data_IF_612796089326
#
_entry.id   IF_612796089326
#
_cell.length_a   1.000
_cell.length_b   1.000
_cell.length_c   1.000
_cell.angle_alpha   90.00
_cell.angle_beta   90.00
_cell.angle_gamma   90.00
#
_symmetry.space_group_name_H-M   'P 1'
#
loop_
_entity.id
_entity.type
_entity.pdbx_description
1 polymer ?
#
# COMPACT_ATOMS: atom_id res chain seq x y z
N UNK A 1 3.16 9.51 -10.73
CA UNK A 1 2.40 9.31 -12.16
C UNK A 1 3.00 9.54 -13.74
N UNK A 2 3.90 10.58 -13.53
CA UNK A 2 4.63 11.13 -15.27
C UNK A 2 5.48 10.09 -15.63
N UNK A 3 6.11 9.49 -14.58
CA UNK A 3 7.60 8.18 -14.24
C UNK A 3 7.27 6.86 -15.02
N UNK A 4 5.36 6.84 -14.87
CA UNK A 4 4.97 5.44 -15.13
C UNK A 4 4.99 5.73 -16.97
N UNK A 5 4.39 6.84 -17.17
CA UNK A 5 4.36 7.39 -18.87
C UNK A 5 5.91 6.95 -19.51
N UNK A 6 6.96 7.20 -19.05
CA UNK A 6 8.15 6.37 -19.85
C UNK A 6 8.72 4.89 -19.30
N UNK A 7 7.61 4.48 -18.25
CA UNK A 7 8.11 2.76 -18.00
C UNK A 7 7.20 1.93 -18.64
N UNK A 8 8.16 1.12 -19.87
CA UNK A 8 7.47 -0.16 -20.30
C UNK A 8 7.43 -1.44 -19.02
N UNK A 9 8.28 -1.59 -18.45
CA UNK A 9 8.27 -2.29 -17.17
C UNK A 9 9.00 -1.96 -15.91
N UNK A 10 8.65 -1.94 -14.56
CA UNK A 10 8.74 -2.12 -13.34
C UNK A 10 9.08 -2.94 -12.74
N UNK A 11 9.92 -2.91 -11.64
CA UNK A 11 9.99 -3.62 -10.57
C UNK A 11 9.42 -2.81 -9.34
N UNK A 12 9.05 -3.26 -8.30
CA UNK A 12 7.77 -2.76 -7.16
C UNK A 12 8.57 -3.32 -5.76
N UNK A 13 9.26 -2.67 -4.83
CA UNK A 13 9.79 -3.31 -4.19
C UNK A 13 9.25 -2.28 -2.41
N UNK A 14 8.67 -3.95 -1.97
CA UNK A 14 7.84 -3.14 -0.75
C UNK A 14 8.86 -2.87 0.47
N UNK A 15 8.20 -2.22 1.41
CA UNK A 15 9.24 -1.88 2.77
C UNK A 15 10.06 -3.69 3.63
N UNK A 16 9.47 -4.67 3.31
CA UNK A 16 10.55 -5.54 3.63
C UNK A 16 11.86 -6.03 2.99
N UNK A 17 12.02 -5.00 1.65
CA UNK A 17 13.56 -5.26 0.78
C UNK A 17 13.17 -6.51 0.15
N UNK A 18 12.08 -6.61 -0.11
CA UNK A 18 11.07 -8.04 -0.77
C UNK A 18 10.70 -6.57 -2.57
N UNK A 19 10.49 -7.50 -3.40
CA UNK A 19 9.24 -7.47 -4.97
C UNK A 19 8.26 -8.14 -5.13
N UNK A 20 7.06 -7.51 -5.59
CA UNK A 20 6.46 -7.86 -6.05
C UNK A 20 6.70 -9.01 -6.72
N UNK A 21 6.02 -10.55 -6.74
CA UNK A 21 6.55 -11.33 -6.98
C UNK A 21 5.62 -12.23 -7.63
N UNK A 22 5.14 -12.35 -9.09
CA UNK A 22 4.32 -13.44 -9.80
C UNK A 22 5.16 -14.71 -9.25
N UNK A 23 4.35 -15.69 -8.53
CA UNK A 23 4.20 -17.21 -8.64
C UNK A 23 4.76 -17.78 -9.71
N UNK A 24 5.01 -19.34 -9.84
CA UNK A 24 5.06 -19.89 -10.28
C UNK A 24 4.01 -20.78 -11.04
N UNK A 25 3.07 -20.93 -10.11
CA UNK A 25 1.50 -21.67 -9.93
C UNK A 25 0.70 -20.53 -11.22
N UNK A 26 1.59 -19.43 -11.26
CA UNK A 26 0.61 -18.29 -12.23
C UNK A 26 -0.57 -18.18 -11.68
N UNK A 27 -0.95 -18.00 -10.32
CA UNK A 27 -2.05 -17.93 -9.69
C UNK A 27 -1.63 -17.03 -8.14
N UNK A 28 -0.86 -17.12 -7.76
CA UNK A 28 -0.78 -16.35 -6.40
C UNK A 28 0.59 -15.09 -6.63
N UNK A 29 0.74 -14.13 -5.64
CA UNK A 29 1.51 -13.03 -5.56
C UNK A 29 1.79 -12.90 -4.87
N UNK A 30 3.02 -13.19 -4.32
CA UNK A 30 4.28 -12.97 -3.05
C UNK A 30 5.00 -12.01 -3.01
N UNK A 31 6.31 -12.19 -1.70
CA UNK A 31 7.25 -11.33 -2.41
C UNK A 31 8.87 -12.52 -2.18
N UNK A 32 9.39 -11.63 -3.27
CA UNK A 32 11.15 -12.37 -3.39
C UNK A 32 12.22 -11.29 -3.11
N UNK A 33 13.28 -12.49 -2.52
CA UNK A 33 14.22 -11.05 -2.75
C UNK A 33 14.91 -10.90 -3.95
N UNK A 34 14.24 -11.99 -4.70
CA UNK A 34 15.44 -12.07 -5.96
C UNK A 34 14.40 -10.89 -6.73
N UNK A 35 14.88 -9.77 -6.96
CA UNK A 35 14.44 -8.37 -7.80
C UNK A 35 14.97 -9.06 -9.33
N UNK A 36 15.98 -9.50 -9.36
CA UNK A 36 16.40 -9.91 -10.94
C UNK A 36 15.81 -10.47 -11.71
N UNK A 37 15.05 -11.50 -10.84
CA UNK A 37 14.13 -12.59 -11.29
C UNK A 37 13.17 -11.95 -12.74
N UNK A 38 12.71 -12.89 -14.08
CA UNK A 38 11.31 -12.19 -14.47
C UNK A 38 9.93 -11.93 -14.01
N UNK A 39 9.96 -13.28 -12.87
CA UNK A 39 8.48 -12.87 -11.76
C UNK A 39 7.92 -11.83 -11.33
N UNK A 40 9.47 -11.05 -11.07
CA UNK A 40 9.50 -9.61 -10.05
C UNK A 40 9.18 -8.73 -11.25
N UNK A 41 9.50 -8.75 -12.43
CA UNK A 41 9.28 -7.65 -13.70
C UNK A 41 7.48 -7.93 -14.11
N UNK A 42 7.09 -6.55 -14.09
CA UNK A 42 5.53 -6.09 -13.98
C UNK A 42 5.77 -5.27 -15.29
N UNK A 43 4.93 -5.16 -16.41
CA UNK A 43 4.41 -4.40 -17.69
C UNK A 43 3.82 -3.74 -17.32
N UNK A 44 3.51 -2.21 -17.54
CA UNK A 44 2.58 -1.67 -17.02
C UNK A 44 1.93 -0.58 -17.97
N UNK A 45 0.68 -1.14 -18.55
CA UNK A 45 -0.57 -0.55 -19.40
C UNK A 45 -1.50 0.25 -18.64
N UNK A 46 -1.45 1.42 -19.40
CA UNK A 46 -2.77 2.35 -18.93
C UNK A 46 -3.85 1.59 -19.28
N UNK A 47 -5.14 2.18 -18.30
CA UNK A 47 -6.42 1.66 -18.57
C UNK A 47 -7.34 2.60 -20.12
N UNK A 48 -7.72 2.05 -20.86
CA UNK A 48 -8.42 2.61 -21.63
C UNK A 48 -9.23 3.92 -21.26
N UNK A 49 -8.80 4.97 -22.04
CA UNK A 49 -9.50 6.76 -21.47
C UNK A 49 -9.03 6.97 -20.29
N UNK A 50 -7.81 6.60 -19.63
CA UNK A 50 -7.21 7.09 -18.65
C UNK A 50 -5.90 7.26 -18.24
N UNK A 51 -5.08 7.74 -18.36
CA UNK A 51 -3.76 8.29 -18.01
C UNK A 51 -3.61 8.32 -16.51
N UNK A 52 -4.14 8.09 -15.67
CA UNK A 52 -3.88 7.82 -13.87
C UNK A 52 -3.97 6.26 -13.48
N UNK A 53 -4.92 5.24 -14.04
CA UNK A 53 -4.99 4.06 -14.04
C UNK A 53 -4.20 2.97 -14.66
N UNK A 54 -3.42 2.04 -14.03
CA UNK A 54 -2.48 1.54 -14.32
C UNK A 54 -3.34 0.02 -14.33
N UNK A 55 -2.48 -1.08 -15.11
CA UNK A 55 -2.95 -2.63 -14.91
C UNK A 55 -1.35 -2.75 -15.13
N UNK A 56 -0.79 -4.09 -13.90
CA UNK A 56 0.22 -4.26 -13.93
C UNK A 56 0.25 -5.65 -14.51
N UNK A 57 0.89 -5.81 -15.24
CA UNK A 57 0.87 -7.31 -15.95
C UNK A 57 2.30 -8.33 -16.21
N UNK A 58 2.14 -9.50 -15.62
CA UNK A 58 3.51 -10.37 -14.62
C UNK A 58 4.08 -11.06 -16.07
N UNK A 59 4.73 -11.96 -15.67
CA UNK A 59 5.94 -12.51 -17.07
C UNK A 59 5.02 -13.81 -17.87
N UNK A 60 3.73 -14.07 -16.73
CA UNK A 60 3.31 -14.96 -17.29
C UNK A 60 1.84 -14.67 -18.10
N UNK A 61 1.72 -13.26 -18.75
CA UNK A 61 1.01 -12.58 -19.24
C UNK A 61 -0.35 -12.33 -18.66
N UNK A 62 -0.71 -12.44 -17.12
CA UNK A 62 -1.55 -12.32 -16.51
C UNK A 62 -1.62 -10.90 -15.38
N UNK A 63 -2.95 -10.17 -15.16
CA UNK A 63 -2.66 -9.43 -14.73
C UNK A 63 -2.60 -9.10 -13.18
N UNK A 64 -2.04 -8.26 -12.35
CA UNK A 64 -2.18 -8.24 -11.20
C UNK A 64 -3.79 -7.65 -10.74
N UNK A 65 -4.31 -8.40 -9.86
CA UNK A 65 -5.82 -8.61 -9.22
C UNK A 65 -5.73 -8.36 -8.22
N UNK A 66 -6.53 -7.15 -7.38
CA UNK A 66 -7.21 -7.06 -6.56
C UNK A 66 -8.68 -7.97 -6.52
N UNK A 67 -8.48 -8.98 -5.70
CA UNK A 67 -9.86 -9.89 -5.70
C UNK A 67 -10.62 -9.74 -4.74
N UNK A 68 -11.75 -10.36 -4.48
CA UNK A 68 -12.93 -10.49 -3.16
C UNK A 68 -12.41 -11.56 -1.81
N UNK A 69 -11.13 -12.47 -2.58
CA UNK A 69 -11.09 -13.72 -1.88
C UNK A 69 -10.25 -13.29 -0.23
N UNK A 70 -10.93 -13.69 0.69
CA UNK A 70 -10.43 -13.08 2.09
C UNK A 70 -9.40 -14.19 2.07
N UNK A 71 -7.90 -13.47 2.78
CA UNK A 71 -6.89 -14.35 2.81
C UNK A 71 -6.42 -15.21 3.98
N UNK A 72 -6.57 -14.69 4.99
CA UNK A 72 -6.43 -16.16 5.85
C UNK A 72 -7.83 -15.48 6.90
N UNK A 73 -8.53 -16.44 7.48
CA UNK A 73 -9.92 -15.97 8.90
C UNK A 73 -9.35 -15.43 10.01
N UNK A 74 -9.80 -14.44 10.50
CA UNK A 74 -9.77 -13.50 11.49
C UNK A 74 -7.97 -12.29 11.19
N UNK A 75 -7.57 -12.15 9.72
CA UNK A 75 -6.83 -11.30 9.51
C UNK A 75 -7.62 -10.46 8.48
N UNK A 76 -7.12 -8.93 8.14
CA UNK A 76 -7.32 -7.93 7.63
C UNK A 76 -6.69 -8.34 6.43
N UNK A 77 -7.90 -7.47 5.04
CA UNK A 77 -7.07 -7.78 3.86
C UNK A 77 -7.91 -9.06 2.90
N UNK A 78 -7.47 -8.32 1.76
CA UNK A 78 -8.08 -9.59 0.42
C UNK A 78 -6.93 -10.48 -0.47
N UNK A 79 -7.16 -10.95 -0.67
CA UNK A 79 -5.88 -11.90 -2.01
C UNK A 79 -5.57 -10.69 -3.15
N UNK A 80 -4.11 -10.42 -3.18
CA UNK A 80 -3.98 -10.14 -4.41
C UNK A 80 -2.85 -11.69 -5.23
N UNK A 81 -4.13 -11.71 -6.51
CA UNK A 81 -3.59 -12.69 -7.19
C UNK A 81 -3.36 -12.14 -8.63
N UNK A 82 -2.83 -13.42 -9.42
CA UNK A 82 -2.47 -12.75 -10.79
C UNK A 82 -3.71 -13.92 -11.77
N UNK A 83 -4.40 -12.87 -12.65
CA UNK A 83 -5.53 -13.62 -13.03
C UNK A 83 -5.17 -13.19 -14.50
N UNK A 84 -6.41 -13.06 -15.17
CA UNK A 84 -6.32 -12.79 -17.13
C UNK A 84 -8.08 -13.15 -17.18
N UNK A 85 -8.64 -12.09 -16.55
CA UNK A 85 -10.46 -12.18 -17.02
C UNK A 85 -10.75 -12.21 -18.21
N UNK A 86 -11.90 -12.79 -18.58
CA UNK A 86 -12.81 -12.58 -20.02
C UNK A 86 -12.68 -11.22 -20.54
N UNK A 87 -12.79 -10.20 -19.18
CA UNK A 87 -12.98 -8.85 -19.84
C UNK A 87 -12.02 -8.28 -18.67
N UNK A 88 -11.38 -6.94 -19.38
CA UNK A 88 -10.30 -6.30 -18.29
C UNK A 88 -11.55 -5.65 -17.22
N UNK A 89 -11.49 -5.84 -16.20
CA UNK A 89 -12.78 -4.89 -15.45
C UNK A 89 -11.27 -4.16 -14.25
N UNK A 90 -12.69 -3.54 -13.49
CA UNK A 90 -11.75 -2.54 -12.34
C UNK A 90 -10.86 -3.14 -11.43
N UNK A 91 -10.97 -4.84 -10.94
CA UNK A 91 -10.16 -5.74 -10.45
C UNK A 91 -8.85 -5.70 -10.98
N UNK A 92 -8.28 -5.59 -11.95
CA UNK A 92 -7.38 -5.17 -12.39
C UNK A 92 -6.30 -3.61 -12.67
N UNK A 93 -7.45 -2.72 -11.97
CA UNK A 93 -7.27 -1.40 -11.76
C UNK A 93 -6.31 -0.78 -10.44
N UNK A 94 -5.22 0.02 -10.97
CA UNK A 94 -4.80 0.81 -9.85
C UNK A 94 -4.15 1.80 -10.62
N UNK A 95 -4.44 2.93 -9.00
CA UNK A 95 -4.22 4.31 -9.19
C UNK A 95 -2.87 4.41 -8.18
N UNK A 96 -2.02 4.84 -8.98
CA UNK A 96 -0.32 5.17 -8.05
C UNK A 96 -0.56 6.67 -7.51
N UNK A 97 -0.50 6.45 -6.22
CA UNK A 97 -0.77 7.64 -5.40
C UNK A 97 1.15 8.09 -5.27
N UNK A 98 1.58 9.15 -5.19
CA UNK A 98 2.57 9.56 -5.02
C UNK A 98 3.24 10.27 -3.24
N UNK A 99 3.50 8.85 -2.67
CA UNK A 99 3.89 9.43 -0.97
C UNK A 99 5.79 9.55 -1.01
N UNK A 100 5.97 11.04 -0.79
CA UNK A 100 7.27 11.19 -0.96
C UNK A 100 8.14 10.67 -2.26
N UNK A 101 9.25 9.67 -2.12
CA UNK A 101 10.00 9.17 -2.87
C UNK A 101 9.42 7.84 -3.32
N UNK A 102 7.92 6.95 -2.44
CA UNK A 102 7.69 6.32 -2.94
C UNK A 102 6.30 6.01 -3.58
N UNK A 103 5.38 5.20 -3.51
CA UNK A 103 4.14 5.02 -4.41
C UNK A 103 3.03 4.31 -3.34
N UNK A 104 1.85 4.46 -3.24
CA UNK A 104 0.54 3.43 -2.72
C UNK A 104 0.46 3.24 -4.29
N UNK A 105 -0.15 2.05 -4.55
CA UNK A 105 -1.04 1.24 -5.56
C UNK A 105 -2.97 1.16 -4.90
N UNK A 106 -3.14 2.23 -5.16
CA UNK A 106 -5.09 2.17 -4.86
C UNK A 106 -5.82 0.98 -5.69
N UNK A 107 -6.23 0.65 -5.16
CA UNK A 107 -7.38 -0.31 -5.75
C UNK A 107 -8.88 1.11 -6.11
N UNK A 108 -9.89 0.68 -7.26
CA UNK A 108 -11.01 1.48 -7.23
C UNK A 108 -11.54 1.55 -5.83
N UNK A 109 -11.64 1.00 -5.24
CA UNK A 109 -12.22 0.81 -4.08
C UNK A 109 -11.78 1.48 -2.84
N UNK A 110 -10.29 2.24 -2.83
CA UNK A 110 -10.18 2.84 -1.98
C UNK A 110 -8.75 2.01 -0.81
N UNK A 111 -8.68 0.83 -1.29
CA UNK A 111 -8.00 -0.33 -0.96
C UNK A 111 -6.58 -0.12 -1.27
N UNK A 112 -5.41 -0.57 -0.80
CA UNK A 112 -3.28 0.10 -1.01
C UNK A 112 -3.37 -1.85 -1.10
N UNK A 113 -2.54 -1.82 -2.22
CA UNK A 113 -1.24 -3.34 -2.01
C UNK A 113 -0.94 -2.84 -1.79
N UNK A 114 -0.58 -4.26 -0.33
CA UNK A 114 0.28 -4.47 0.72
C UNK A 114 1.37 -5.41 0.67
N UNK A 115 2.31 -5.16 1.00
CA UNK A 115 3.51 -6.48 1.36
C UNK A 115 3.26 -6.80 3.11
N UNK A 116 2.78 -8.09 2.91
CA UNK A 116 3.29 -8.65 4.42
C UNK A 116 3.96 -9.17 4.93
N UNK A 117 4.43 -8.71 5.97
CA UNK A 117 6.16 -9.09 6.87
C UNK A 117 5.00 -10.26 7.98
N UNK A 118 5.87 -10.59 8.60
CA UNK A 118 5.85 -11.48 9.88
C UNK A 118 5.99 -12.83 9.84
N UNK A 119 5.06 -13.91 10.53
CA UNK A 119 5.11 -15.60 10.55
C UNK A 119 3.69 -15.98 9.19
N UNK A 120 4.49 -17.02 8.64
CA UNK A 120 3.72 -17.90 7.93
C UNK A 120 2.34 -18.25 8.40
N UNK A 121 1.21 -18.36 7.92
CA UNK A 121 1.42 -18.26 6.37
C UNK A 121 1.39 -16.66 5.78
N UNK A 122 0.90 -15.69 6.53
CA UNK A 122 0.91 -14.34 6.23
C UNK A 122 2.05 -13.33 5.61
N UNK A 123 3.95 -14.17 6.41
CA UNK A 123 4.63 -14.08 5.93
C UNK A 123 5.05 -14.25 4.04
N UNK A 124 5.55 -13.06 3.80
CA UNK A 124 5.61 -13.18 2.30
C UNK A 124 4.21 -12.93 0.96
N UNK A 125 3.25 -13.00 2.06
CA UNK A 125 1.85 -12.47 1.28
C UNK A 125 1.90 -11.24 0.91
N UNK A 126 0.85 -10.79 0.14
CA UNK A 126 0.29 -9.70 -1.13
C UNK A 126 -1.02 -9.47 -1.03
N UNK A 127 -1.56 -8.66 -0.09
CA UNK A 127 -2.93 -8.23 0.26
C UNK A 127 -3.48 -7.02 -0.19
N UNK A 128 -5.05 -6.65 -0.83
CA UNK A 128 -4.80 -5.31 -0.12
C UNK A 128 -5.70 -4.65 0.59
N UNK A 129 -5.35 -4.18 1.68
CA UNK A 129 -6.21 -3.36 2.51
C UNK A 129 -5.64 -1.71 2.82
N UNK A 130 -6.12 -1.23 3.90
CA UNK A 130 -6.23 -0.17 4.58
C UNK A 130 -5.76 -0.39 5.68
N UNK A 131 -3.85 -0.13 6.29
CA UNK A 131 -3.56 -0.14 7.39
C UNK A 131 -4.29 0.74 8.55
N UNK A 132 -4.57 -0.30 9.60
CA UNK A 132 -5.09 0.32 10.71
C UNK A 132 -4.12 0.76 11.85
N UNK A 133 -2.77 0.00 11.60
CA UNK A 133 -1.94 0.25 13.16
C UNK A 133 -0.91 0.64 12.07
N UNK A 134 -0.41 2.10 13.10
CA UNK A 134 1.28 2.66 12.83
C UNK A 134 2.03 1.55 12.15
N UNK A 135 2.51 0.50 13.08
CA UNK A 135 3.89 -0.31 12.47
C UNK A 135 3.52 -0.74 11.27
N UNK A 136 2.23 -0.82 10.63
CA UNK A 136 2.03 -1.43 9.23
C UNK A 136 1.93 -0.18 8.37
N UNK A 137 1.69 0.83 8.74
CA UNK A 137 1.25 1.58 7.55
C UNK A 137 2.59 2.21 6.41
N UNK A 138 3.59 1.59 7.04
CA UNK A 138 4.33 1.90 5.52
C UNK A 138 4.81 0.00 4.86
N UNK A 139 3.80 -0.29 4.66
CA UNK A 139 3.52 -2.32 4.28
C UNK A 139 3.02 -1.59 3.00
N UNK A 140 1.93 -0.62 2.52
CA UNK A 140 1.36 -0.22 1.36
C UNK A 140 2.65 1.11 0.73
N UNK A 141 3.39 0.83 0.91
CA UNK A 141 4.61 1.81 0.57
C UNK A 141 5.67 0.47 -0.52
N UNK A 142 5.72 1.55 -1.65
CA UNK A 142 6.34 0.68 -2.68
C UNK A 142 7.18 1.67 -3.67
N UNK A 143 8.80 1.21 -3.69
CA UNK A 143 9.66 1.47 -4.31
C UNK A 143 9.81 1.37 -6.01
N UNK A 144 9.65 2.23 -6.80
CA UNK A 144 9.46 1.89 -7.65
C UNK A 144 10.81 1.81 -8.88
N UNK A 145 10.99 0.59 -9.50
CA UNK A 145 12.51 0.51 -10.44
C UNK A 145 11.90 0.31 -11.59
N UNK A 146 12.16 1.41 -12.36
CA UNK A 146 12.31 1.01 -13.77
C UNK A 146 13.14 0.40 -14.28
N UNK A 147 12.42 -1.12 -14.85
CA UNK A 147 13.64 -1.61 -15.56
C UNK A 147 13.23 -1.65 -17.22
N UNK A 148 12.78 -0.80 -17.83
CA UNK A 148 12.71 -0.85 -19.33
C UNK A 148 11.95 0.61 -19.65
N UNK A 149 12.24 1.36 -20.32
CA UNK A 149 11.71 2.21 -20.92
C UNK A 149 10.92 2.57 -22.37
N UNK A 150 9.95 3.17 -22.09
CA UNK A 150 9.30 3.82 -23.53
C UNK A 150 10.58 4.54 -24.09
N UNK A 151 11.82 4.11 -25.05
CA UNK A 151 12.12 5.13 -25.99
C UNK A 151 11.33 5.10 -27.03
N UNK A 152 10.56 6.51 -27.07
CA UNK A 152 10.43 7.16 -28.34
C UNK A 152 11.24 7.24 -29.22
N UNK A 153 11.62 6.53 -29.92
CA UNK A 153 12.15 6.66 -31.23
C UNK A 153 12.50 7.75 -32.61
N UNK A 154 13.42 8.57 -32.31
CA UNK A 154 13.14 9.93 -33.03
C UNK A 154 13.44 9.42 -34.37
N UNK A 155 12.27 8.72 -34.96
CA UNK A 155 12.76 8.91 -36.90
C UNK A 155 12.09 7.27 -37.30
N UNK A 156 10.43 7.90 -37.91
CA UNK A 156 10.26 7.55 -38.62
C UNK A 156 9.75 8.30 -39.75
N UNK A 157 10.21 8.97 -40.14
CA UNK A 157 10.22 9.47 -41.66
C UNK A 157 10.18 8.40 -42.34
N UNK A 158 9.54 8.10 -43.18
CA UNK A 158 10.00 7.28 -44.82
C UNK A 158 11.16 7.76 -45.15
N UNK A 159 11.76 6.52 -45.73
CA UNK A 159 13.01 6.63 -46.25
C UNK A 159 13.00 8.02 -47.13
N UNK A 160 13.47 8.71 -47.40
CA UNK A 160 13.71 9.69 -48.32
C UNK A 160 14.86 8.76 -49.25
N UNK A 161 14.11 8.75 -50.41
CA UNK A 161 14.33 7.88 -52.00
C UNK A 161 15.96 9.30 -52.15
N UNK A 162 16.96 8.73 -52.49
CA UNK A 162 18.38 9.18 -52.66
C UNK A 162 18.10 9.40 -53.86
N UNK A 163 18.50 11.50 -54.11
CA UNK A 163 18.00 11.84 -55.41
C UNK A 163 19.44 11.38 -56.40
N UNK A 164 18.68 10.61 -57.07
CA UNK A 164 19.89 10.41 -58.59
C UNK A 164 20.54 11.51 -59.21
N UNK A 165 21.65 11.54 -59.31
CA UNK A 165 22.33 12.68 -60.21
C UNK A 165 21.55 12.91 -61.27
N UNK A 166 21.64 14.17 -61.41
CA UNK A 166 21.49 14.45 -62.78
C UNK A 166 21.91 15.90 -63.21
N UNK A 167 22.94 16.52 -63.88
CA UNK A 167 23.51 17.44 -64.37
C UNK A 167 22.59 18.52 -65.28
N UNK A 168 23.02 20.19 -64.33
CA UNK A 168 23.01 20.90 -65.62
C UNK A 168 21.43 21.80 -65.46
N UNK A 169 21.59 23.28 -65.29
CA UNK A 169 21.81 24.19 -65.93
C UNK A 169 21.69 25.28 -65.42
N UNK A 170 22.21 26.77 -65.03
CA UNK A 170 21.84 28.00 -65.33
C UNK A 170 21.31 28.83 -64.56
N UNK A 171 21.54 29.23 -63.84
CA UNK A 171 21.70 30.81 -63.09
C UNK A 171 19.59 31.68 -62.71
N UNK A 172 19.54 32.28 -61.98
CA UNK A 172 20.09 33.57 -62.16
C UNK A 172 20.29 34.03 -60.45
N UNK A 173 20.49 35.43 -60.26
CA UNK A 173 21.13 36.28 -59.13
C UNK A 173 20.08 36.42 -58.00
N UNK A 174 19.66 36.52 -56.85
CA UNK A 174 21.11 38.12 -56.77
C UNK A 174 21.06 38.68 -54.90
N UNK A 175 22.70 38.91 -54.20
CA UNK A 175 22.11 39.93 -53.44
C UNK A 175 23.00 39.53 -52.14
N UNK A 176 23.97 39.25 -51.54
CA UNK A 176 24.76 39.05 -50.06
C UNK A 176 24.26 39.91 -49.25
N UNK A 177 24.56 40.55 -47.79
CA UNK A 177 25.89 39.93 -47.02
C UNK A 177 25.92 39.19 -45.63
N UNK A 178 26.45 38.38 -45.44
CA UNK A 178 27.22 38.53 -44.33
C UNK A 178 27.39 39.54 -43.02
N UNK A 179 27.61 38.30 -41.78
CA UNK A 179 29.13 38.36 -40.85
C UNK A 179 28.79 37.61 -39.57
N UNK A 180 29.78 37.38 -39.41
CA UNK A 180 30.52 36.38 -38.65
C UNK A 180 30.57 36.41 -36.77
N UNK A 181 31.04 35.70 -35.82
CA UNK A 181 30.80 35.21 -34.79
C UNK A 181 31.05 36.27 -33.77
N UNK A 182 31.08 35.85 -31.95
CA UNK A 182 31.42 35.77 -30.78
C UNK A 182 31.17 34.84 -29.61
N UNK A 183 32.52 34.66 -29.03
CA UNK A 183 32.71 33.60 -28.38
C UNK A 183 32.45 34.05 -27.02
N UNK A 184 32.58 33.43 -25.67
CA UNK A 184 32.62 33.22 -24.62
C UNK A 184 31.47 34.01 -23.37
N UNK A 185 31.47 33.17 -22.41
CA UNK A 185 32.88 32.63 -21.27
C UNK A 185 32.41 32.11 -19.99
N UNK A 186 33.01 31.77 -18.95
CA UNK A 186 32.50 30.77 -17.83
C UNK A 186 32.12 31.27 -16.67
N UNK A 187 32.28 29.98 -16.01
CA UNK A 187 32.05 30.34 -14.18
C UNK A 187 30.75 30.14 -13.78
N UNK A 188 30.62 29.69 -12.20
CA UNK A 188 31.51 29.60 -11.11
C UNK A 188 30.64 28.36 -10.38
N UNK A 189 31.42 28.10 -9.09
CA UNK A 189 31.77 26.89 -8.25
C UNK A 189 31.10 27.37 -6.28
N UNK A 190 30.90 26.37 -5.97
CA UNK A 190 31.11 26.54 -4.45
C UNK A 190 30.02 26.98 -3.56
N UNK A 191 29.57 26.59 -2.27
CA UNK A 191 30.26 25.87 -1.10
C UNK A 191 28.93 25.53 -0.45
N UNK A 192 29.69 24.52 0.98
CA UNK A 192 29.06 23.61 1.92
C UNK A 192 28.11 24.76 2.79
N UNK A 193 27.25 23.73 3.69
CA UNK A 193 27.66 23.60 5.41
C UNK A 193 26.64 22.60 5.81
N UNK A 194 27.16 22.36 7.09
CA UNK A 194 26.17 21.08 8.30
C UNK A 194 25.71 21.95 9.51
N UNK A 195 24.38 20.96 10.10
CA UNK A 195 24.67 21.01 11.74
C UNK A 195 23.46 20.28 11.88
N UNK A 196 23.89 19.14 13.19
CA UNK A 196 22.97 18.48 14.16
C UNK A 196 21.92 19.42 14.88
N UNK A 197 20.96 18.73 15.23
CA UNK A 197 20.03 18.66 16.41
C UNK A 197 19.35 17.74 16.94
N UNK A 198 19.30 17.07 18.07
CA UNK A 198 18.97 15.78 18.67
C UNK A 198 17.63 15.72 18.86
N UNK A 199 16.87 14.20 19.10
CA UNK A 199 15.81 14.13 19.60
C UNK A 199 15.90 13.11 20.88
N UNK A 200 15.19 13.14 21.99
CA UNK A 200 15.26 12.71 23.21
C UNK A 200 14.23 11.11 22.61
N UNK A 201 14.40 10.03 23.93
CA UNK A 201 13.49 8.59 23.23
C UNK A 201 12.17 9.09 23.02
N UNK A 202 11.41 8.23 22.81
CA UNK A 202 9.72 8.62 22.57
C UNK A 202 9.46 7.85 23.99
N UNK A 203 8.42 8.59 24.51
CA UNK A 203 7.31 8.03 25.21
C UNK A 203 6.76 6.85 25.23
N UNK A 204 6.47 6.09 26.04
CA UNK A 204 5.68 4.83 25.90
C UNK A 204 4.57 5.07 25.34
N UNK A 205 3.69 4.18 23.87
CA UNK A 205 2.70 4.32 23.22
C UNK A 205 1.34 4.23 23.72
N UNK A 206 1.44 3.16 24.53
CA UNK A 206 0.09 2.61 25.47
C UNK A 206 0.10 1.63 24.88
N UNK A 207 -1.11 0.94 25.08
CA UNK A 207 -1.98 -0.36 24.56
C UNK A 207 -3.45 0.30 24.02
N UNK A 208 -3.49 -0.71 22.61
CA UNK A 208 -5.07 -0.84 22.11
C UNK A 208 -5.59 -1.59 22.70
N UNK A 209 -6.73 -0.50 23.00
CA UNK A 209 -8.17 -1.49 23.52
C UNK A 209 -9.10 -1.78 22.00
N UNK A 210 -9.13 -3.33 22.31
CA UNK A 210 -10.24 -3.45 21.08
C UNK A 210 -11.40 -4.06 22.00
N UNK A 211 -12.72 -3.11 21.76
CA UNK A 211 -13.79 -3.60 22.67
C UNK A 211 -15.39 -4.25 21.19
N UNK A 212 -16.18 -4.71 22.13
CA UNK A 212 -17.15 -5.15 21.66
C UNK A 212 -18.31 -4.74 22.23
N UNK A 213 -19.61 -4.51 22.00
CA UNK A 213 -20.92 -4.47 23.09
C UNK A 213 -21.65 -5.71 22.39
N UNK A 214 -21.89 -6.31 23.29
CA UNK A 214 -22.68 -8.02 23.51
C UNK A 214 -24.22 -7.16 23.38
N UNK A 215 -24.79 -8.14 23.26
CA UNK A 215 -26.15 -8.16 22.82
C UNK A 215 -26.94 -8.40 24.48
N UNK A 216 -28.37 -8.62 24.70
CA UNK A 216 -28.90 -8.50 26.09
C UNK A 216 -28.64 -10.38 26.18
N UNK A 217 -28.54 -10.89 25.33
CA UNK A 217 -28.06 -12.26 25.81
C UNK A 217 -26.52 -12.52 26.10
N UNK A 218 -25.71 -11.70 25.81
CA UNK A 218 -24.19 -11.50 26.04
C UNK A 218 -23.61 -12.42 24.81
N UNK A 219 -24.19 -12.48 23.87
CA UNK A 219 -23.66 -13.02 22.33
C UNK A 219 -23.02 -11.40 21.88
N UNK A 220 -22.16 -11.53 21.42
CA UNK A 220 -21.31 -10.68 20.36
C UNK A 220 -21.38 -11.38 18.93
N UNK A 221 -22.06 -10.11 18.23
CA UNK A 221 -22.17 -10.41 16.43
C UNK A 221 -21.04 -10.48 16.10
N UNK A 222 -20.52 -11.44 15.70
CA UNK A 222 -18.78 -11.66 14.97
C UNK A 222 -18.53 -11.10 13.56
N UNK A 223 -19.94 -10.90 12.91
CA UNK A 223 -20.07 -10.05 11.62
C UNK A 223 -20.63 -8.76 11.62
N UNK A 224 -20.07 -7.91 12.86
CA UNK A 224 -20.24 -6.57 12.55
C UNK A 224 -18.96 -6.19 12.23
N UNK A 225 -18.64 -5.62 11.41
CA UNK A 225 -16.79 -5.41 10.91
C UNK A 225 -16.27 -4.76 11.71
N UNK A 226 -16.61 -3.65 12.28
CA UNK A 226 -15.69 -2.72 12.94
C UNK A 226 -15.91 -2.92 14.54
N UNK A 227 -15.03 -3.37 15.08
CA UNK A 227 -14.84 -3.69 16.43
C UNK A 227 -14.29 -2.31 16.72
N UNK A 228 -15.01 -1.30 17.86
CA UNK A 228 -14.74 -0.12 18.05
C UNK A 228 -13.21 -0.16 19.29
N UNK A 229 -12.14 0.72 18.52
CA UNK A 229 -10.94 0.72 19.77
C UNK A 229 -10.20 1.82 20.34
N UNK A 230 -9.35 1.71 20.46
CA UNK A 230 -8.52 3.13 21.35
C UNK A 230 -7.46 2.55 22.05
N UNK A 231 -6.17 3.92 22.21
CA UNK A 231 -4.84 3.92 22.78
C UNK A 231 -5.66 3.86 24.12
N UNK A 232 -4.82 2.99 25.19
CA UNK A 232 -5.29 3.21 26.80
C UNK A 232 -3.74 3.18 27.57
N UNK A 233 -3.79 4.75 27.83
CA UNK A 233 -1.91 4.71 28.47
C UNK A 233 -2.12 3.95 30.37
N UNK A 234 -2.87 3.47 30.84
CA UNK A 234 -3.49 3.08 32.20
C UNK A 234 -2.99 1.26 32.56
N UNK A 235 -3.24 1.30 33.79
CA UNK A 235 -2.89 0.01 34.18
C UNK A 235 -4.49 -0.79 35.22
N UNK A 236 -5.13 0.52 35.48
CA UNK A 236 -6.28 0.02 36.45
C UNK A 236 -7.89 -0.34 35.28
N UNK A 237 -8.24 -1.37 36.12
CA UNK A 237 -9.72 -1.26 35.28
C UNK A 237 -10.43 -0.55 35.38
N UNK A 238 -10.78 0.40 36.54
CA UNK A 238 -11.17 1.53 36.65
C UNK A 238 -11.59 2.64 35.62
N UNK A 239 -9.91 3.14 35.58
CA UNK A 239 -9.50 3.91 34.31
C UNK A 239 -9.82 3.32 33.14
N UNK A 240 -10.33 2.35 32.89
CA UNK A 240 -10.16 1.82 31.44
C UNK A 240 -12.08 1.51 31.00
N UNK A 241 -12.70 1.20 32.73
CA UNK A 241 -13.86 1.25 32.88
C UNK A 241 -14.57 2.22 32.35
N UNK A 242 -13.88 3.70 32.71
CA UNK A 242 -14.54 5.08 33.03
C UNK A 242 -14.09 5.84 31.41
N UNK A 243 -12.90 5.40 30.85
CA UNK A 243 -13.07 5.51 29.76
C UNK A 243 -13.87 5.18 28.71
N UNK A 244 -14.10 4.00 28.85
CA UNK A 244 -15.10 3.49 27.94
C UNK A 244 -16.63 3.90 28.14
N UNK A 245 -16.93 4.03 29.51
CA UNK A 245 -18.19 5.08 29.45
C UNK A 245 -18.46 6.31 29.03
N UNK A 246 -17.66 6.75 28.72
CA UNK A 246 -17.19 8.63 28.19
C UNK A 246 -17.52 8.09 26.45
N UNK A 247 -16.60 7.10 26.41
CA UNK A 247 -16.72 6.79 25.12
C UNK A 247 -17.69 6.46 24.24
N UNK A 248 -18.57 5.68 24.30
CA UNK A 248 -19.67 5.57 24.47
C UNK A 248 -21.06 6.13 24.92
N UNK A 249 -20.51 7.00 25.83
CA UNK A 249 -21.89 7.79 26.63
C UNK A 249 -22.79 7.18 27.45
N UNK A 250 -22.26 5.61 28.13
CA UNK A 250 -23.41 5.01 28.68
C UNK A 250 -22.53 5.61 30.25
N UNK A 251 -24.03 5.60 31.10
CA UNK A 251 -23.70 5.04 32.59
C UNK A 251 -23.63 4.04 33.65
N UNK A 252 -23.86 3.03 33.25
CA UNK A 252 -23.44 1.66 33.77
C UNK A 252 -22.93 0.65 33.43
N UNK A 253 -21.71 -0.12 32.67
CA UNK A 253 -21.11 -0.67 32.04
C UNK A 253 -20.20 -2.01 32.62
N UNK A 254 -20.89 -3.13 32.48
CA UNK A 254 -19.64 -4.55 32.83
C UNK A 254 -18.37 -4.43 31.33
N UNK A 255 -17.06 -4.56 31.97
CA UNK A 255 -16.17 -4.81 31.44
C UNK A 255 -15.50 -6.26 31.21
N UNK A 256 -15.56 -7.10 30.16
CA UNK A 256 -15.74 -8.50 30.32
C UNK A 256 -14.38 -8.92 28.86
N UNK A 257 -13.82 -9.67 30.09
CA UNK A 257 -12.81 -10.75 28.54
C UNK A 257 -13.43 -11.98 28.25
N UNK A 258 -13.03 -12.61 27.18
CA UNK A 258 -13.77 -14.21 26.54
C UNK A 258 -12.76 -14.78 26.85
N UNK A 259 -13.22 -15.84 27.73
CA UNK A 259 -12.22 -16.78 28.33
C UNK A 259 -11.74 -18.17 26.60
N UNK A 260 -10.40 -17.81 26.34
CA UNK A 260 -10.03 -18.90 24.82
C UNK A 260 -10.72 -20.35 24.55
N UNK A 261 -10.77 -20.71 26.18
CA UNK A 261 -10.93 -21.87 26.37
C UNK A 261 -12.37 -22.77 26.12
N UNK A 262 -13.40 -21.53 26.77
CA UNK A 262 -14.53 -21.77 26.43
C UNK A 262 -15.58 -20.82 26.14
N UNK A 263 -14.81 -19.51 25.69
CA UNK A 263 -15.59 -18.68 24.91
C UNK A 263 -16.72 -18.10 26.11
N UNK A 264 -16.35 -18.40 27.04
CA UNK A 264 -17.43 -17.61 28.42
C UNK A 264 -17.18 -16.39 28.77
N UNK A 265 -17.72 -15.22 28.72
CA UNK A 265 -17.40 -13.75 29.87
C UNK A 265 -17.13 -13.88 31.09
N UNK A 266 -15.77 -13.42 31.61
CA UNK A 266 -15.47 -12.90 32.55
C UNK A 266 -15.30 -11.22 33.11
N UNK A 267 -15.70 -10.55 34.02
CA UNK A 267 -15.78 -9.68 34.35
C UNK A 267 -14.09 -9.20 35.15
N UNK A 268 -13.74 -8.38 34.22
CA UNK A 268 -12.46 -7.95 34.49
C UNK A 268 -12.12 -7.51 36.02
N UNK A 269 -11.23 -7.96 37.07
CA UNK A 269 -11.79 -7.17 38.36
C UNK A 269 -10.08 -6.89 38.53
N UNK A 270 -8.87 -7.98 38.10
CA UNK A 270 -7.67 -7.75 38.11
C UNK A 270 -7.07 -6.62 37.52
N UNK A 271 -6.12 -6.05 37.76
CA UNK A 271 -5.28 -5.06 37.11
C UNK A 271 -4.81 -5.87 35.98
N UNK A 272 -4.97 -4.46 34.78
CA UNK A 272 -4.38 -4.68 33.25
C UNK A 272 -2.71 -5.65 33.81
N UNK A 273 -2.75 -6.58 32.61
CA UNK A 273 -1.03 -6.95 32.59
C UNK A 273 -0.06 -5.83 32.39
N UNK A 274 1.22 -5.70 33.01
CA UNK A 274 1.69 -4.38 33.16
C UNK A 274 2.29 -4.27 31.80
N UNK A 275 2.12 -5.12 30.58
CA UNK A 275 3.00 -4.94 29.26
C UNK A 275 1.85 -4.00 28.47
N UNK A 276 2.54 -3.51 27.43
CA UNK A 276 1.14 -2.92 26.23
C UNK A 276 0.80 -3.44 25.35
N UNK A 277 0.89 -5.20 25.68
CA UNK A 277 0.44 -5.95 24.78
C UNK A 277 -1.06 -5.19 24.96
N UNK A 278 -1.60 -5.55 23.57
CA UNK A 278 -3.44 -4.85 22.72
C UNK A 278 -4.10 -6.22 23.68
N UNK A 279 -5.18 -5.40 24.21
CA UNK A 279 -6.28 -6.12 24.50
C UNK A 279 -7.52 -6.19 24.08
N UNK A 280 -8.57 -7.69 23.81
CA UNK A 280 -9.32 -7.57 23.32
C UNK A 280 -10.61 -7.78 24.92
N UNK A 281 -11.64 -6.70 24.98
CA UNK A 281 -12.66 -6.42 25.83
C UNK A 281 -13.96 -6.48 25.11
N UNK A 282 -15.06 -6.86 26.09
CA UNK A 282 -16.39 -7.02 25.80
C UNK A 282 -17.24 -6.39 27.15
N UNK A 283 -18.32 -5.62 26.47
CA UNK A 283 -19.19 -4.38 27.03
C UNK A 283 -20.22 -5.00 27.23
N UNK A 284 -20.53 -5.10 28.73
CA UNK A 284 -22.13 -5.81 28.57
C UNK A 284 -22.72 -4.22 29.53
N UNK A 285 -24.27 -4.01 28.99
CA UNK A 285 -25.27 -3.18 29.43
C UNK A 285 -25.52 -3.77 30.88
N UNK A 286 -25.48 -2.89 32.18
CA UNK A 286 -25.51 -3.22 33.26
C UNK A 286 -27.18 -3.51 33.35
N UNK A 287 -28.03 -2.77 32.30
CA UNK A 287 -29.39 -2.65 32.03
C UNK A 287 -29.75 -4.11 32.03
N UNK A 288 -28.59 -5.01 31.51
CA UNK A 288 -29.52 -6.44 31.21
C UNK A 288 -29.35 -7.19 32.35
N UNK A 289 -30.11 -7.17 33.07
CA UNK A 289 -30.89 -7.96 34.41
C UNK A 289 -31.07 -9.51 33.52
N UNK A 290 -30.10 -10.14 33.57
CA UNK A 290 -29.92 -11.44 33.29
C UNK A 290 -28.48 -12.48 33.45
N UNK A 291 -27.45 -11.72 32.53
CA UNK A 291 -25.98 -12.64 32.47
C UNK A 291 -25.47 -13.06 33.75
N UNK A 292 -26.22 -14.39 34.36
CA UNK A 292 -25.49 -14.79 35.66
C UNK A 292 -23.65 -15.18 35.12
N UNK A 293 -22.76 -14.36 35.87
CA UNK A 293 -21.37 -14.57 35.31
C UNK A 293 -20.53 -16.16 36.17
#
# INVERSE_FOLDING_TARGET
MEFFRKAKAVRLRGHHDKYLYADEDEESVTQDRNGSSKNARWAVEFAPGSESILRLKSCYGKYLTASNQPFLLGMTGRKVIQSLPRRLDSSLEWEPIREGSQIKLKTRYGNFLRANGGLPPWRNSVTHDIPHRTSTQDWILWDVDVVEILVQSPGHHPPAVPPVAHSDSLDFESSSPSSVPIKSGNFSRQESSDSYSGGSPPKSEGRTIYYHVADENGEVDDDVVEGYSFIFKGNGVDELTKKLMEEMGLEDIIVCSRSPLNGKLYPLRLQLPPNNADMHVIIVQSSAKGIAF
#
